data_IF_338605983950
#
_entry.id   IF_338605983950
#
_cell.length_a   1.000
_cell.length_b   1.000
_cell.length_c   1.000
_cell.angle_alpha   90.00
_cell.angle_beta   90.00
_cell.angle_gamma   90.00
#
_symmetry.space_group_name_H-M   'P 1'
#
loop_
_entity.id
_entity.type
_entity.pdbx_description
1 polymer ?
#
# COMPACT_ATOMS: atom_id res chain seq x y z
N UNK A 1 14.52 -8.79 11.99
CA UNK A 1 15.65 -7.76 11.82
C UNK A 1 14.89 -6.87 10.55
N UNK A 2 14.72 -6.04 10.15
CA UNK A 2 14.53 -5.58 9.17
C UNK A 2 14.95 -4.05 9.00
N UNK A 3 15.25 -3.81 8.07
CA UNK A 3 15.72 -2.59 7.18
C UNK A 3 15.12 -1.86 6.50
N UNK A 4 14.29 -0.23 6.98
CA UNK A 4 12.99 0.49 6.24
C UNK A 4 14.22 1.71 6.19
N UNK A 5 13.53 1.73 4.50
CA UNK A 5 14.48 3.53 4.17
C UNK A 5 13.09 4.10 3.38
N UNK A 6 12.84 5.12 3.83
CA UNK A 6 12.08 6.00 2.89
C UNK A 6 12.43 6.76 2.07
N UNK A 7 12.20 7.22 1.11
CA UNK A 7 12.77 8.55 0.34
C UNK A 7 10.73 9.06 0.16
N UNK A 8 10.65 10.76 0.67
CA UNK A 8 9.71 10.77 0.37
C UNK A 8 9.89 12.45 0.09
N UNK A 9 8.86 13.07 -0.47
CA UNK A 9 9.35 14.80 -1.07
C UNK A 9 7.57 15.00 -1.05
N UNK A 10 7.13 16.42 -0.58
CA UNK A 10 5.81 17.37 -0.43
C UNK A 10 5.96 18.33 -1.19
N UNK A 11 5.54 18.87 -1.62
CA UNK A 11 5.67 20.22 -2.84
C UNK A 11 4.31 20.74 -2.51
N UNK A 12 3.61 20.32 -1.64
CA UNK A 12 1.45 21.41 -1.73
C UNK A 12 1.96 22.36 -1.08
N UNK A 13 1.08 23.46 -1.49
CA UNK A 13 0.66 24.67 -0.95
C UNK A 13 0.11 24.52 0.20
N UNK A 14 -0.66 23.90 0.30
CA UNK A 14 -1.40 23.89 1.64
C UNK A 14 -2.09 22.45 1.83
N UNK A 15 -1.08 22.05 3.26
CA UNK A 15 -1.71 20.65 4.27
C UNK A 15 -3.07 20.42 4.35
N UNK A 16 -4.11 21.52 4.57
CA UNK A 16 -5.04 21.05 4.81
C UNK A 16 -5.94 20.52 3.38
N UNK A 17 -6.06 22.08 2.72
CA UNK A 17 -6.86 21.75 1.37
C UNK A 17 -5.64 22.18 -0.02
N UNK A 18 -5.20 21.50 -0.27
CA UNK A 18 -4.15 21.54 -1.33
C UNK A 18 -4.64 21.43 -2.43
N UNK A 19 -3.93 23.01 -3.33
CA UNK A 19 -4.86 23.11 -4.43
C UNK A 19 -3.66 22.96 -6.03
N UNK A 20 -2.29 22.94 -5.25
CA UNK A 20 -1.55 22.62 -6.19
C UNK A 20 -0.25 21.83 -5.43
N UNK A 21 0.44 21.21 -6.83
CA UNK A 21 1.67 20.67 -6.05
C UNK A 21 1.36 18.81 -6.16
N UNK A 22 2.83 18.45 -5.56
CA UNK A 22 2.90 17.15 -5.75
C UNK A 22 3.49 16.42 -4.14
N UNK A 23 2.99 15.08 -3.78
CA UNK A 23 3.47 14.38 -2.82
C UNK A 23 3.80 12.92 -3.32
N UNK A 24 5.12 12.27 -3.05
CA UNK A 24 5.44 10.99 -3.53
C UNK A 24 6.44 10.48 -2.44
N UNK A 25 6.29 9.23 -2.03
CA UNK A 25 6.78 8.40 -1.22
C UNK A 25 7.34 7.23 -1.95
N UNK A 26 8.51 6.70 -1.41
CA UNK A 26 9.09 5.68 -2.16
C UNK A 26 9.41 4.86 -0.63
N UNK A 27 9.13 3.45 -0.27
CA UNK A 27 9.33 2.76 0.63
C UNK A 27 9.83 1.32 0.77
N UNK A 28 10.98 1.05 1.03
CA UNK A 28 11.84 -0.20 0.50
C UNK A 28 11.76 -0.66 2.40
N UNK A 29 11.87 -1.64 2.47
CA UNK A 29 11.66 -2.50 3.85
C UNK A 29 12.07 -4.08 3.32
N UNK A 30 13.23 -4.47 3.70
CA UNK A 30 14.40 -5.55 3.23
C UNK A 30 14.63 -6.19 4.62
N UNK A 31 14.41 -7.59 4.51
CA UNK A 31 15.04 -8.51 5.49
C UNK A 31 16.67 -8.30 4.95
N UNK A 32 17.49 -9.57 6.14
CA UNK A 32 18.67 -10.25 5.36
C UNK A 32 18.20 -11.40 4.68
N UNK A 33 18.64 -11.77 3.59
CA UNK A 33 18.07 -12.53 2.83
C UNK A 33 19.09 -14.01 3.07
N UNK A 34 18.26 -14.80 4.47
CA UNK A 34 19.07 -15.72 4.80
C UNK A 34 18.91 -17.04 3.95
N UNK A 35 18.53 -17.27 2.90
CA UNK A 35 18.27 -18.34 2.35
C UNK A 35 19.14 -18.65 1.26
N UNK A 36 19.53 -17.49 1.62
CA UNK A 36 21.01 -17.12 0.14
C UNK A 36 22.04 -17.32 0.76
N UNK A 37 22.63 -17.77 2.32
CA UNK A 37 23.73 -18.07 2.77
C UNK A 37 23.64 -19.25 3.99
N UNK A 38 22.10 -19.76 4.25
CA UNK A 38 21.95 -21.16 4.78
C UNK A 38 22.14 -22.35 3.97
N UNK A 39 22.66 -22.21 2.80
CA UNK A 39 22.61 -23.48 2.03
C UNK A 39 21.75 -24.67 2.27
N UNK A 40 20.42 -24.61 2.46
CA UNK A 40 19.58 -25.27 2.73
C UNK A 40 18.69 -25.47 1.32
N UNK A 41 18.35 -26.39 1.29
CA UNK A 41 17.32 -27.25 0.11
C UNK A 41 16.10 -26.63 1.17
N UNK A 42 14.95 -26.11 0.11
CA UNK A 42 13.90 -25.33 0.93
C UNK A 42 13.26 -26.40 -0.11
N UNK A 43 12.70 -26.88 -1.03
CA UNK A 43 12.35 -27.16 -1.69
C UNK A 43 11.68 -28.96 -0.75
N UNK A 44 13.00 -29.32 -0.35
CA UNK A 44 12.38 -30.68 0.40
C UNK A 44 12.09 -30.59 1.33
N UNK A 45 11.34 -28.88 2.05
CA UNK A 45 9.96 -28.92 2.91
C UNK A 45 9.06 -29.57 2.57
N UNK A 46 8.61 -29.56 1.58
CA UNK A 46 7.50 -29.82 0.81
C UNK A 46 7.15 -31.29 -0.03
N UNK A 47 6.34 -31.83 0.23
CA UNK A 47 6.00 -33.05 -0.18
C UNK A 47 5.55 -33.02 -2.00
N UNK A 48 5.37 -34.28 -2.19
CA UNK A 48 5.24 -34.77 -3.54
C UNK A 48 3.86 -33.95 -4.06
N UNK A 49 2.78 -33.39 -3.26
CA UNK A 49 1.37 -32.88 -3.37
C UNK A 49 1.25 -31.50 -3.35
N UNK A 50 2.78 -31.03 -2.85
CA UNK A 50 2.90 -29.67 -2.56
C UNK A 50 2.43 -29.09 -1.31
N UNK A 51 2.10 -29.90 -0.71
CA UNK A 51 1.86 -29.89 1.25
C UNK A 51 2.88 -29.27 2.17
N UNK A 52 2.94 -28.99 3.04
CA UNK A 52 3.87 -28.46 4.34
C UNK A 52 3.55 -29.15 5.15
N UNK A 53 4.17 -29.97 6.28
CA UNK A 53 4.34 -30.43 6.95
C UNK A 53 4.23 -29.38 8.37
N UNK A 54 3.66 -29.09 9.34
CA UNK A 54 3.58 -27.99 10.75
C UNK A 54 5.10 -27.71 10.82
N UNK A 55 6.16 -29.21 11.01
CA UNK A 55 7.32 -28.91 11.61
C UNK A 55 7.80 -28.12 10.89
N UNK A 56 7.95 -28.58 9.41
CA UNK A 56 8.62 -28.19 8.40
C UNK A 56 8.12 -26.75 7.99
N UNK A 57 7.28 -26.11 8.31
CA UNK A 57 6.50 -24.89 8.21
C UNK A 57 7.19 -23.84 9.66
N UNK A 58 7.57 -24.53 10.63
CA UNK A 58 7.88 -23.52 11.45
C UNK A 58 9.70 -23.71 11.42
N UNK A 59 10.02 -24.54 10.86
CA UNK A 59 11.57 -24.37 10.53
C UNK A 59 12.07 -23.54 9.09
N UNK A 60 10.94 -23.51 8.28
CA UNK A 60 11.07 -22.84 6.87
C UNK A 60 10.73 -21.35 7.87
N UNK A 61 10.20 -20.78 8.79
CA UNK A 61 9.57 -19.47 9.26
C UNK A 61 10.15 -19.03 10.76
N UNK A 62 11.54 -19.96 10.86
CA UNK A 62 12.47 -19.81 11.72
C UNK A 62 12.96 -17.99 11.74
N UNK A 63 13.26 -17.82 10.24
CA UNK A 63 14.08 -16.64 9.88
C UNK A 63 13.39 -16.50 8.74
N UNK A 64 12.27 -15.54 8.65
CA UNK A 64 11.67 -14.16 8.05
C UNK A 64 12.56 -13.57 7.03
N UNK A 65 12.44 -13.98 6.27
CA UNK A 65 13.08 -13.17 4.60
C UNK A 65 12.18 -12.68 3.50
N UNK A 66 11.83 -11.33 3.19
CA UNK A 66 10.97 -10.28 1.90
C UNK A 66 11.93 -8.98 1.94
N UNK A 67 11.67 -8.81 0.57
CA UNK A 67 11.59 -7.19 0.46
C UNK A 67 10.18 -6.74 -0.09
N UNK A 68 9.67 -5.66 0.72
CA UNK A 68 8.55 -5.02 0.21
C UNK A 68 9.08 -3.54 0.26
N UNK A 69 8.01 -3.27 -1.24
CA UNK A 69 8.05 -2.02 -1.63
C UNK A 69 6.85 -1.26 -1.66
N UNK A 70 6.83 -0.42 -1.77
CA UNK A 70 5.74 0.74 -1.81
C UNK A 70 6.05 1.80 -2.22
N UNK A 71 5.25 2.44 -3.55
CA UNK A 71 5.23 3.98 -3.80
C UNK A 71 3.96 4.26 -3.69
N UNK A 72 3.77 5.41 -3.29
CA UNK A 72 2.67 6.23 -3.15
C UNK A 72 2.44 7.64 -4.04
N UNK A 73 2.40 8.30 -4.63
CA UNK A 73 2.14 9.12 -5.48
C UNK A 73 0.69 10.26 -5.53
N UNK A 74 0.97 11.82 -5.16
CA UNK A 74 -0.49 12.45 -5.07
C UNK A 74 -0.22 13.84 -6.21
N UNK A 75 -1.31 13.69 -6.76
CA UNK A 75 -0.74 15.63 -7.63
C UNK A 75 -2.30 15.99 -7.04
N UNK A 76 -1.87 17.43 -6.99
CA UNK A 76 -3.02 17.93 -6.80
C UNK A 76 -2.66 19.74 -7.95
N UNK A 77 -4.03 19.85 -8.58
CA UNK A 77 -3.86 20.81 -9.61
C UNK A 77 -4.94 21.47 -9.78
N UNK A 78 -4.83 22.87 -9.59
CA UNK A 78 -6.44 23.78 -9.51
C UNK A 78 -6.62 23.75 -10.96
N UNK A 79 -7.74 23.67 -11.23
CA UNK A 79 -8.58 23.71 -12.60
C UNK A 79 -8.92 25.04 -13.14
N UNK A 80 -9.12 25.93 -12.15
CA UNK A 80 -8.95 27.55 -12.33
C UNK A 80 -7.59 28.35 -11.37
N UNK A 81 -7.51 29.30 -11.86
CA UNK A 81 -7.19 30.05 -11.33
C UNK A 81 -7.03 30.75 -10.40
N UNK A 82 -6.72 30.37 -8.76
CA UNK A 82 -7.05 30.23 -7.85
C UNK A 82 -7.09 31.84 -7.36
N UNK A 83 -5.48 32.23 -7.59
CA UNK A 83 -5.66 33.50 -7.24
C UNK A 83 -6.34 34.76 -7.70
N UNK A 84 -7.34 34.14 -8.91
CA UNK A 84 -8.27 35.13 -8.94
C UNK A 84 -10.39 34.41 -8.81
N UNK A 85 -9.66 33.12 -8.26
CA UNK A 85 -11.37 32.66 -8.24
C UNK A 85 -10.82 31.68 -6.60
N UNK A 86 -10.98 32.27 -5.76
CA UNK A 86 -10.60 31.41 -4.41
C UNK A 86 -11.28 29.89 -4.28
N UNK A 87 -12.12 29.29 -4.35
CA UNK A 87 -13.13 28.48 -4.81
C UNK A 87 -12.80 27.85 -5.77
N UNK A 88 -11.47 27.88 -6.32
CA UNK A 88 -11.09 26.81 -7.72
C UNK A 88 -11.40 25.32 -7.29
N UNK A 89 -11.90 24.78 -8.23
CA UNK A 89 -12.12 23.48 -8.15
C UNK A 89 -10.80 22.66 -8.16
N UNK A 90 -10.25 21.58 -7.46
CA UNK A 90 -9.31 20.95 -7.82
C UNK A 90 -9.38 19.56 -8.21
N UNK A 91 -8.44 18.86 -9.10
CA UNK A 91 -7.92 17.64 -9.53
C UNK A 91 -7.25 16.87 -8.85
N UNK A 92 -7.67 16.34 -7.71
CA UNK A 92 -6.55 15.36 -6.98
C UNK A 92 -6.28 14.02 -8.00
N UNK A 93 -5.21 13.57 -8.62
CA UNK A 93 -4.70 12.30 -8.89
C UNK A 93 -3.77 11.53 -7.68
N UNK A 94 -4.50 10.20 -7.19
CA UNK A 94 -3.73 9.49 -7.08
C UNK A 94 -3.18 7.86 -7.66
N UNK A 95 -2.10 7.57 -7.08
CA UNK A 95 -1.04 6.32 -7.48
C UNK A 95 -0.67 5.38 -6.25
N UNK A 96 -0.65 4.02 -6.01
CA UNK A 96 -0.20 3.74 -5.28
C UNK A 96 0.09 2.30 -5.70
N UNK A 97 1.22 2.08 -5.96
CA UNK A 97 1.66 0.43 -5.67
C UNK A 97 2.53 -0.11 -4.79
N UNK A 98 2.65 -1.48 -4.08
CA UNK A 98 2.93 -2.55 -3.68
C UNK A 98 3.62 -3.77 -4.06
N UNK A 99 4.74 -4.36 -3.71
CA UNK A 99 5.05 -5.11 -4.27
C UNK A 99 5.49 -5.88 -2.65
N UNK A 100 5.39 -7.51 -2.18
CA UNK A 100 6.08 -8.02 -1.61
C UNK A 100 6.77 -9.25 -2.09
N UNK A 101 8.05 -9.00 -2.36
CA UNK A 101 8.85 -10.20 -2.95
C UNK A 101 9.73 -11.13 -1.31
N UNK A 102 9.94 -12.22 -2.55
CA UNK A 102 10.79 -13.47 -1.83
C UNK A 102 12.51 -13.67 -2.34
N UNK A 103 13.31 -13.59 -1.84
CA UNK A 103 14.68 -14.31 -2.22
C UNK A 103 14.58 -15.71 -2.72
N UNK A 104 13.77 -16.43 -2.03
CA UNK A 104 13.53 -17.90 -2.34
C UNK A 104 12.41 -18.54 -2.84
N UNK A 105 12.14 -18.97 -3.59
CA UNK A 105 10.67 -19.28 -4.22
C UNK A 105 9.44 -20.71 -3.18
N UNK A 106 10.60 -20.89 -2.73
CA UNK A 106 10.10 -22.00 -1.57
C UNK A 106 9.74 -21.41 -0.34
N UNK A 107 10.52 -20.20 -0.19
CA UNK A 107 10.65 -19.56 1.03
C UNK A 107 9.30 -18.24 1.15
N UNK A 108 8.47 -18.07 0.33
CA UNK A 108 7.25 -16.83 0.37
C UNK A 108 7.03 -16.62 2.33
N UNK A 109 7.09 -15.51 2.17
CA UNK A 109 6.35 -15.12 3.65
C UNK A 109 5.22 -15.01 3.95
N UNK A 110 4.66 -15.23 4.64
CA UNK A 110 2.99 -15.50 4.76
C UNK A 110 2.96 -14.08 5.51
N UNK A 111 3.86 -13.47 6.29
CA UNK A 111 3.52 -12.65 6.79
C UNK A 111 3.66 -10.91 5.77
N UNK A 112 3.35 -9.63 6.34
CA UNK A 112 3.22 -8.45 5.44
C UNK A 112 2.85 -8.57 4.33
N UNK A 113 1.58 -8.74 3.86
CA UNK A 113 1.16 -9.28 2.85
C UNK A 113 -0.01 -7.86 2.76
N UNK A 114 -0.74 -8.21 1.61
CA UNK A 114 -1.74 -6.58 1.59
C UNK A 114 -2.70 -7.40 1.24
N UNK A 115 -4.08 -6.49 1.93
CA UNK A 115 -5.49 -6.70 1.64
C UNK A 115 -5.67 -5.39 1.24
N UNK A 116 -6.52 -5.76 0.27
CA UNK A 116 -7.20 -4.73 -0.74
C UNK A 116 -8.83 -4.83 -0.45
N UNK A 117 -9.52 -3.92 -0.16
CA UNK A 117 -10.72 -3.24 0.13
C UNK A 117 -11.20 -3.04 1.05
N UNK A 118 -12.22 -2.46 1.36
CA UNK A 118 -13.08 -1.63 2.47
C UNK A 118 -12.58 -0.01 2.86
N UNK A 119 -12.75 -0.02 3.97
CA UNK A 119 -12.09 1.25 4.71
C UNK A 119 -10.75 1.21 4.94
N UNK A 120 -9.75 0.59 4.85
CA UNK A 120 -8.62 0.52 5.00
C UNK A 120 -8.63 0.53 7.57
N UNK A 121 -9.49 0.08 7.57
CA UNK A 121 -9.27 -0.12 9.03
C UNK A 121 -9.08 -1.87 8.95
N UNK A 122 -7.74 -2.10 9.59
CA UNK A 122 -7.63 -3.40 9.71
C UNK A 122 -8.24 -3.97 11.39
N UNK A 123 -8.87 -4.75 11.25
CA UNK A 123 -9.20 -5.92 12.24
C UNK A 123 -7.43 -6.26 12.86
N UNK A 124 -7.28 -7.14 14.27
CA UNK A 124 -6.28 -7.70 14.52
C UNK A 124 -5.71 -8.87 13.93
N UNK A 125 -4.38 -8.53 13.15
CA UNK A 125 -3.92 -9.49 12.00
C UNK A 125 -2.84 -9.99 12.75
N UNK A 126 -2.50 -11.12 13.23
CA UNK A 126 -1.08 -12.12 13.39
C UNK A 126 -0.08 -12.06 12.63
N UNK A 127 -0.21 -11.61 11.56
CA UNK A 127 0.71 -11.66 10.21
C UNK A 127 0.73 -10.61 9.45
N UNK A 128 0.57 -9.59 10.30
CA UNK A 128 0.97 -7.93 10.05
C UNK A 128 0.78 -7.82 8.55
N UNK A 129 -0.45 -7.91 7.77
CA UNK A 129 -1.28 -7.37 7.30
C UNK A 129 -1.28 -6.31 7.13
N UNK A 130 -1.18 -5.63 5.58
CA UNK A 130 -1.28 -4.37 5.95
C UNK A 130 -2.74 -3.93 4.57
N UNK A 131 -3.78 -3.40 5.39
CA UNK A 131 -5.22 -3.02 4.99
C UNK A 131 -4.80 -1.81 3.76
N UNK A 132 -5.37 -2.28 2.87
CA UNK A 132 -5.51 -0.81 1.81
C UNK A 132 -6.61 -0.98 1.23
N UNK A 133 -7.10 0.59 1.81
CA UNK A 133 -8.61 0.88 1.66
C UNK A 133 -8.90 1.07 0.07
N UNK A 134 -10.16 0.85 -0.13
CA UNK A 134 -10.53 1.58 -1.43
C UNK A 134 -11.72 1.10 -1.38
N UNK A 135 -12.87 2.71 -1.39
CA UNK A 135 -13.59 3.03 -1.04
C UNK A 135 -14.50 2.22 -2.11
N UNK A 136 -16.13 1.80 -2.03
CA UNK A 136 -16.91 1.25 -2.68
C UNK A 136 -16.85 -0.12 -2.84
N UNK A 137 -15.80 -0.75 -2.21
CA UNK A 137 -15.16 -2.39 -2.07
C UNK A 137 -15.52 -2.99 -0.96
N UNK A 138 -16.04 -3.54 -0.61
CA UNK A 138 -15.99 -4.56 0.99
C UNK A 138 -14.46 -4.72 1.62
N UNK A 139 -14.25 -5.25 2.68
CA UNK A 139 -12.75 -5.29 3.41
C UNK A 139 -12.61 -6.60 2.78
N UNK A 140 -11.28 -7.08 2.32
CA UNK A 140 -10.38 -8.17 1.43
C UNK A 140 -11.42 -8.23 0.10
N UNK A 141 -11.91 -7.96 -0.53
CA UNK A 141 -13.09 -8.33 -1.14
C UNK A 141 -11.76 -8.41 -2.84
N UNK A 142 -10.93 -7.49 -3.00
CA UNK A 142 -9.96 -7.63 -4.10
C UNK A 142 -8.85 -8.39 -3.83
N UNK A 143 -8.47 -9.11 -2.53
CA UNK A 143 -7.25 -9.21 -2.22
C UNK A 143 -7.68 -11.50 -2.29
N UNK A 144 -6.62 -12.03 -3.32
CA UNK A 144 -6.76 -13.48 -3.27
C UNK A 144 -7.07 -14.42 -2.07
N UNK A 145 -7.94 -15.25 -1.78
CA UNK A 145 -7.98 -15.76 -0.29
C UNK A 145 -7.74 -14.94 0.69
N UNK A 146 -8.44 -13.70 0.95
CA UNK A 146 -9.01 -12.77 1.84
C UNK A 146 -7.72 -12.32 2.48
N UNK A 147 -6.25 -12.53 2.21
CA UNK A 147 -5.08 -12.27 2.51
C UNK A 147 -3.86 -12.25 2.05
N UNK A 148 -3.54 -12.66 1.06
CA UNK A 148 -2.61 -12.94 0.38
C UNK A 148 -2.08 -12.19 -0.99
N UNK A 149 -2.16 -11.23 -0.62
CA UNK A 149 -1.40 -9.92 -1.65
C UNK A 149 0.14 -9.78 -1.44
N UNK A 150 0.39 -10.55 -2.96
CA UNK A 150 2.17 -9.97 -2.96
C UNK A 150 2.31 -8.87 -3.52
N UNK A 151 1.02 -8.20 -4.13
CA UNK A 151 1.30 -6.66 -5.40
C UNK A 151 -0.08 -6.58 -5.01
N UNK A 152 0.02 -4.78 -5.19
CA UNK A 152 -1.43 -4.01 -5.27
C UNK A 152 -0.87 -3.25 -5.97
N UNK A 153 -2.15 -2.35 -6.56
CA UNK A 153 -1.99 -1.43 -7.22
C UNK A 153 -3.39 -0.54 -6.64
N UNK A 154 -3.10 0.60 -7.12
CA UNK A 154 -4.41 1.25 -6.30
C UNK A 154 -4.35 2.79 -6.96
N UNK A 155 -5.18 3.21 -8.08
CA UNK A 155 -5.54 4.54 -8.60
C UNK A 155 -6.84 5.23 -8.04
N UNK A 156 -6.63 6.36 -8.21
CA UNK A 156 -7.43 7.76 -7.46
C UNK A 156 -7.57 9.01 -8.27
N UNK A 157 -8.95 9.16 -8.61
CA UNK A 157 -8.79 10.51 -8.98
C UNK A 157 -10.31 11.06 -7.99
N UNK A 158 -10.09 12.23 -7.73
CA UNK A 158 -10.73 13.16 -7.23
C UNK A 158 -10.99 14.43 -7.55
N UNK A 159 -12.11 15.09 -7.61
CA UNK A 159 -12.76 16.62 -8.08
C UNK A 159 -13.11 16.87 -7.03
N UNK A 160 -12.46 18.00 -6.14
CA UNK A 160 -12.92 18.34 -4.91
C UNK A 160 -13.25 20.36 -5.42
N UNK A 161 -14.03 20.60 -4.81
CA UNK A 161 -14.73 22.19 -4.60
C UNK A 161 -14.91 22.14 -3.34
N UNK A 162 -14.71 23.48 -3.16
CA UNK A 162 -14.42 24.40 -1.79
C UNK A 162 -15.53 25.46 -1.45
N UNK A 163 -16.19 24.78 -0.11
CA UNK A 163 -17.22 25.54 -0.16
C UNK A 163 -17.04 26.68 0.82
N UNK A 164 -16.14 26.33 2.23
CA UNK A 164 -15.60 27.24 3.03
C UNK A 164 -14.35 27.00 2.79
N UNK A 165 -13.40 27.62 3.04
CA UNK A 165 -11.64 27.74 3.63
C UNK A 165 -11.87 28.96 4.39
N UNK A 166 -12.02 28.73 5.78
CA UNK A 166 -11.67 29.37 6.79
C UNK A 166 -10.26 29.21 7.58
N UNK A 167 -9.45 29.91 8.70
CA UNK A 167 -8.55 29.21 9.42
C UNK A 167 -9.44 27.84 10.64
N UNK A 168 -10.12 27.98 10.52
CA UNK A 168 -11.09 27.45 11.71
C UNK A 168 -11.56 26.21 11.04
N UNK A 169 -12.12 26.40 9.62
CA UNK A 169 -12.81 25.42 9.16
C UNK A 169 -12.90 25.39 7.94
N UNK A 170 -12.71 24.08 7.37
CA UNK A 170 -12.49 23.84 5.64
C UNK A 170 -13.63 22.59 5.18
N UNK A 171 -14.51 23.55 4.67
CA UNK A 171 -15.95 22.82 4.18
C UNK A 171 -15.54 22.60 2.61
N UNK A 172 -15.29 21.46 1.78
CA UNK A 172 -15.76 21.21 1.00
C UNK A 172 -16.57 19.37 0.51
N UNK A 173 -16.84 19.66 -0.86
CA UNK A 173 -17.59 18.49 -1.55
C UNK A 173 -16.55 17.94 -2.47
N UNK A 174 -16.36 16.90 -2.70
CA UNK A 174 -15.57 16.01 -3.26
C UNK A 174 -16.35 14.85 -4.38
N UNK A 175 -16.22 14.65 -5.32
CA UNK A 175 -16.48 13.37 -6.78
C UNK A 175 -15.26 12.35 -6.51
N UNK A 176 -15.26 11.10 -6.51
CA UNK A 176 -14.11 10.51 -6.85
C UNK A 176 -14.63 9.39 -7.39
N UNK A 177 -13.20 8.25 -8.15
CA UNK A 177 -13.28 7.05 -8.93
C UNK A 177 -11.92 6.55 -8.24
N UNK A 178 -12.26 5.70 -8.10
CA UNK A 178 -11.16 4.69 -7.34
C UNK A 178 -10.72 3.33 -8.03
N UNK A 179 -9.97 2.61 -8.45
CA UNK A 179 -9.51 1.45 -9.03
C UNK A 179 -8.81 0.76 -8.44
N UNK A 180 -8.97 -0.44 -8.03
CA UNK A 180 -7.74 -1.62 -7.60
C UNK A 180 -7.79 -2.70 -7.79
N UNK A 181 -6.49 -3.42 -7.24
CA UNK A 181 -6.35 -5.13 -7.52
C UNK A 181 -5.35 -5.35 -6.63
N UNK A 182 -5.42 -6.79 -5.87
CA UNK A 182 -3.81 -7.15 -5.54
C UNK A 182 -4.03 -8.36 -6.20
#
# INVERSE_FOLDING_TARGET
>A
ISLNLTLARSSIDNPLFPRQGSEFSLSAQITPPYSLFDGRDYKGYYNSNGSITQDNRNKLYNWIEYHKWKFKAKTYTALMDYTTHPKSLVLMSRVEFGLLGHYNKYKKSPFETFDVGGDGMTGYSSYATESIALRGYENSSLTPYGSEGYAYTRLGIELRYPLMLETSTNIYVLGFLEAGNA
#
